data_IF_810879723661
#
_entry.id   IF_810879723661
#
_cell.length_a   1.000
_cell.length_b   1.000
_cell.length_c   1.000
_cell.angle_alpha   90.00
_cell.angle_beta   90.00
_cell.angle_gamma   90.00
#
_symmetry.space_group_name_H-M   'P 1'
#
loop_
_entity.id
_entity.type
_entity.pdbx_description
1 polymer ?
#
# COMPACT_ATOMS: atom_id res chain seq x y z
N UNK A 1 2.40 6.23 30.58
CA UNK A 1 2.57 6.50 29.19
C UNK A 1 1.51 6.05 28.24
N UNK A 2 0.64 7.37 27.77
CA UNK A 2 -0.36 6.96 26.27
C UNK A 2 0.23 5.70 25.30
N UNK A 3 1.50 5.95 24.97
CA UNK A 3 1.59 5.25 24.01
C UNK A 3 1.77 3.92 23.89
N UNK A 4 2.42 2.95 25.09
CA UNK A 4 2.03 1.61 25.50
C UNK A 4 0.53 1.01 25.68
N UNK A 5 -0.02 2.09 26.40
CA UNK A 5 -1.75 1.88 25.75
C UNK A 5 -1.92 1.64 24.49
N UNK A 6 -2.06 2.20 24.07
CA UNK A 6 -2.11 1.98 22.40
C UNK A 6 -1.73 0.90 21.59
N UNK A 7 -0.53 0.72 22.10
CA UNK A 7 0.18 -0.60 21.37
C UNK A 7 -0.43 -1.46 21.85
N UNK A 8 -0.55 -2.10 23.36
CA UNK A 8 -0.97 -2.75 23.86
C UNK A 8 -2.88 -3.42 23.78
N UNK A 9 -3.47 -2.51 22.86
CA UNK A 9 -5.22 -2.60 22.54
C UNK A 9 -4.91 -2.78 20.89
N UNK A 10 -3.79 -2.71 20.12
CA UNK A 10 -3.77 -2.99 18.59
C UNK A 10 -3.63 -3.85 18.44
N UNK A 11 -4.46 -4.96 17.52
CA UNK A 11 -4.79 -6.01 16.94
C UNK A 11 -3.33 -6.16 15.77
N UNK A 12 -2.62 -4.75 15.69
CA UNK A 12 -1.28 -5.56 15.07
C UNK A 12 -0.62 -6.20 15.94
N UNK A 13 -0.14 -6.24 17.19
CA UNK A 13 0.91 -7.41 17.70
C UNK A 13 0.39 -8.22 18.17
N UNK A 14 -0.76 -8.72 17.97
CA UNK A 14 -1.65 -9.91 18.97
C UNK A 14 -0.82 -11.00 18.22
N UNK A 15 -0.18 -10.93 16.71
CA UNK A 15 0.48 -11.60 16.24
C UNK A 15 1.93 -12.21 17.06
N UNK A 16 2.42 -11.13 17.54
CA UNK A 16 3.39 -10.72 18.05
C UNK A 16 3.55 -10.75 19.64
N UNK A 17 2.08 -11.04 20.22
CA UNK A 17 1.99 -11.33 21.29
C UNK A 17 2.25 -13.03 21.33
N UNK A 18 2.31 -14.01 20.74
CA UNK A 18 2.43 -15.35 20.72
C UNK A 18 3.88 -15.37 21.01
N UNK A 19 5.02 -14.72 20.59
CA UNK A 19 6.34 -14.01 21.05
C UNK A 19 6.57 -13.44 21.85
N UNK A 20 5.91 -13.53 23.61
CA UNK A 20 6.10 -12.38 24.68
C UNK A 20 7.22 -11.66 24.56
N UNK A 21 8.19 -12.34 24.24
CA UNK A 21 9.54 -11.89 24.12
C UNK A 21 10.07 -10.89 22.89
N UNK A 22 9.21 -11.23 22.09
CA UNK A 22 10.02 -10.11 20.88
C UNK A 22 8.83 -9.17 21.24
N UNK A 23 8.26 -9.11 21.34
CA UNK A 23 6.74 -8.42 21.65
C UNK A 23 7.55 -6.97 22.99
N UNK A 24 7.80 -7.81 23.86
CA UNK A 24 8.38 -6.77 24.93
C UNK A 24 9.44 -6.26 24.46
N UNK A 25 10.65 -6.71 23.83
CA UNK A 25 11.31 -6.21 23.07
C UNK A 25 11.41 -5.00 21.98
N UNK A 26 10.31 -5.45 21.62
CA UNK A 26 9.86 -4.13 20.55
C UNK A 26 9.49 -2.64 21.12
N UNK A 27 8.64 -3.02 22.52
CA UNK A 27 7.96 -2.54 23.34
C UNK A 27 9.22 -1.42 23.95
N UNK A 28 9.95 -1.79 24.68
CA UNK A 28 11.57 -1.38 25.05
C UNK A 28 12.04 -0.74 23.94
N UNK A 29 12.49 -1.18 22.84
CA UNK A 29 12.95 -0.20 21.38
C UNK A 29 12.08 0.95 21.01
N UNK A 30 10.93 1.10 21.03
CA UNK A 30 9.57 2.10 20.75
C UNK A 30 9.55 2.79 21.88
N UNK A 31 9.12 2.77 22.97
CA UNK A 31 9.22 3.16 23.96
C UNK A 31 9.80 4.36 24.68
N UNK A 32 11.74 4.22 24.01
CA UNK A 32 12.64 5.26 23.63
C UNK A 32 12.24 5.86 22.71
N UNK A 33 11.52 6.17 21.71
CA UNK A 33 11.64 7.18 20.82
C UNK A 33 10.21 7.99 21.14
N UNK A 34 11.23 9.32 21.40
CA UNK A 34 10.28 10.75 21.82
C UNK A 34 9.00 10.68 20.67
N UNK A 35 8.95 10.48 19.26
CA UNK A 35 8.37 10.90 18.15
C UNK A 35 8.72 10.26 16.93
N UNK A 36 7.43 10.25 16.16
CA UNK A 36 7.98 9.97 14.32
C UNK A 36 9.08 10.08 14.07
N UNK A 37 8.93 11.61 13.51
CA UNK A 37 10.14 11.98 13.50
C UNK A 37 11.91 11.97 14.37
N UNK A 38 11.37 11.51 15.26
CA UNK A 38 12.85 11.03 15.98
C UNK A 38 12.80 10.02 15.73
N UNK A 39 11.91 8.15 15.34
CA UNK A 39 12.13 7.30 15.14
C UNK A 39 12.87 7.53 13.91
N UNK A 40 12.25 7.94 12.74
CA UNK A 40 13.00 8.51 11.49
C UNK A 40 14.28 9.00 11.37
N UNK A 41 15.05 9.83 12.07
CA UNK A 41 16.66 10.01 12.47
C UNK A 41 17.12 9.51 13.86
N UNK A 42 16.41 8.24 14.15
CA UNK A 42 17.41 7.75 15.27
C UNK A 42 17.88 6.39 14.79
N UNK A 43 18.95 6.59 13.93
CA UNK A 43 19.48 5.45 13.74
C UNK A 43 19.85 4.19 14.25
N UNK A 44 19.85 4.01 15.74
CA UNK A 44 20.18 3.20 16.73
C UNK A 44 19.08 2.48 16.98
N UNK A 45 17.86 3.06 16.82
CA UNK A 45 16.17 2.25 17.25
C UNK A 45 16.01 1.52 16.33
N UNK A 46 16.74 2.04 14.78
CA UNK A 46 16.28 1.07 13.61
C UNK A 46 17.67 -0.10 13.38
N UNK A 47 18.83 0.24 13.90
CA UNK A 47 19.56 -0.67 14.08
C UNK A 47 19.33 -1.79 15.06
N UNK A 48 18.58 -1.75 16.20
CA UNK A 48 17.94 -2.58 17.43
C UNK A 48 16.44 -3.07 16.85
N UNK A 49 15.87 -2.53 16.08
CA UNK A 49 14.73 -3.03 15.24
C UNK A 49 15.16 -3.79 14.40
N UNK A 50 15.61 -3.56 13.24
CA UNK A 50 16.99 -4.76 12.46
C UNK A 50 17.22 -6.18 13.18
N UNK A 51 17.96 -5.32 14.25
CA UNK A 51 18.55 -7.11 15.13
C UNK A 51 17.88 -7.95 15.44
N UNK A 52 16.59 -7.33 16.29
CA UNK A 52 15.44 -7.75 16.86
C UNK A 52 14.85 -8.63 15.58
N UNK A 53 14.68 -8.34 14.56
CA UNK A 53 14.00 -8.74 13.61
C UNK A 53 14.66 -10.13 13.05
N UNK A 54 15.79 -9.86 12.89
CA UNK A 54 16.54 -11.16 12.24
C UNK A 54 17.17 -12.11 13.16
N UNK A 55 16.90 -11.76 14.28
CA UNK A 55 17.14 -12.68 15.68
C UNK A 55 15.84 -13.31 15.85
N UNK A 56 14.45 -12.98 15.43
CA UNK A 56 13.13 -13.68 15.27
C UNK A 56 13.52 -14.25 14.43
N UNK A 57 13.36 -15.82 14.65
CA UNK A 57 12.47 -17.08 13.30
C UNK A 57 11.36 -16.38 12.85
N UNK A 58 11.19 -15.91 11.82
CA UNK A 58 10.08 -15.23 11.16
C UNK A 58 10.12 -16.41 9.61
N UNK A 59 8.79 -16.81 9.94
CA UNK A 59 8.79 -17.30 8.18
C UNK A 59 8.27 -16.65 7.34
N UNK A 60 8.93 -16.46 6.06
CA UNK A 60 8.46 -15.53 5.22
C UNK A 60 6.73 -15.85 4.94
N UNK A 61 6.01 -14.90 5.15
CA UNK A 61 4.36 -15.26 4.40
C UNK A 61 4.89 -15.66 2.85
N UNK A 62 4.12 -16.75 2.33
CA UNK A 62 3.77 -17.11 1.45
C UNK A 62 2.86 -15.96 0.12
N UNK A 63 4.93 -15.50 -0.19
CA UNK A 63 3.90 -13.85 -1.17
C UNK A 63 2.87 -13.93 -2.20
N UNK A 64 2.56 -15.47 -2.94
CA UNK A 64 1.59 -16.01 -3.65
C UNK A 64 0.26 -16.14 -3.30
N UNK A 65 0.13 -16.91 -2.17
CA UNK A 65 -0.78 -16.89 -1.21
C UNK A 65 -1.34 -15.48 -0.87
N UNK A 66 -0.77 -14.56 -0.48
CA UNK A 66 -0.79 -13.40 0.11
C UNK A 66 -1.40 -12.55 -1.38
N UNK A 67 -0.62 -12.75 -2.53
CA UNK A 67 -1.09 -11.98 -3.89
C UNK A 67 -2.28 -12.26 -4.17
N UNK A 68 -2.90 -13.38 -4.10
CA UNK A 68 -3.79 -14.22 -4.39
C UNK A 68 -5.29 -13.55 -3.66
N UNK A 69 -5.24 -13.47 -2.44
CA UNK A 69 -5.64 -13.22 -1.23
C UNK A 69 -6.55 -11.70 -1.14
N UNK A 70 -5.11 -10.75 -1.52
CA UNK A 70 -5.39 -9.59 -1.56
C UNK A 70 -6.64 -9.20 -2.74
N UNK A 71 -5.97 -9.73 -4.17
CA UNK A 71 -6.34 -10.40 -5.48
C UNK A 71 -7.99 -10.14 -5.03
N UNK A 72 -8.32 -11.33 -4.54
CA UNK A 72 -9.67 -11.71 -4.66
C UNK A 72 -10.43 -10.67 -3.26
N UNK A 73 -9.91 -10.27 -2.92
CA UNK A 73 -10.89 -9.35 -2.12
C UNK A 73 -10.99 -8.32 -2.82
N UNK A 74 -10.15 -7.61 -3.43
CA UNK A 74 -10.32 -6.23 -3.91
C UNK A 74 -11.64 -6.58 -5.50
N UNK A 75 -11.51 -7.94 -5.95
CA UNK A 75 -12.46 -8.68 -6.64
C UNK A 75 -14.15 -8.88 -6.66
N UNK A 76 -14.02 -8.95 -4.78
CA UNK A 76 -15.18 -9.08 -4.36
C UNK A 76 -15.68 -7.83 -3.87
N UNK A 77 -14.67 -6.31 -4.01
CA UNK A 77 -15.39 -5.32 -3.61
C UNK A 77 -16.05 -4.27 -4.65
N UNK A 78 -15.60 -4.63 -6.27
CA UNK A 78 -15.69 -3.94 -7.26
C UNK A 78 -17.69 -4.09 -7.13
N UNK A 79 -18.51 -3.29 -7.34
CA UNK A 79 -19.87 -3.47 -7.64
C UNK A 79 -20.09 -4.17 -8.86
N UNK A 80 -20.98 -5.62 -8.50
CA UNK A 80 -21.28 -6.11 -10.03
C UNK A 80 -21.88 -5.56 -10.97
N UNK A 81 -21.92 -4.18 -10.61
CA UNK A 81 -22.98 -3.37 -11.92
C UNK A 81 -22.02 -2.49 -12.90
N UNK A 82 -20.82 -2.59 -12.49
CA UNK A 82 -19.84 -1.84 -13.00
C UNK A 82 -19.24 -3.30 -13.72
N UNK A 83 -19.55 -3.09 -14.48
CA UNK A 83 -18.98 -4.20 -15.96
C UNK A 83 -17.92 -3.69 -16.58
N UNK A 84 -17.02 -4.82 -15.68
CA UNK A 84 -15.51 -4.57 -16.04
C UNK A 84 -15.37 -5.72 -16.92
N UNK A 85 -15.07 -5.63 -18.23
CA UNK A 85 -15.22 -6.09 -19.36
C UNK A 85 -13.63 -6.88 -20.18
N UNK A 86 -13.76 -7.95 -20.90
CA UNK A 86 -12.11 -8.56 -22.03
C UNK A 86 -11.55 -7.35 -22.51
N UNK A 87 -12.25 -6.02 -22.58
CA UNK A 87 -11.72 -5.36 -23.63
C UNK A 87 -11.00 -4.00 -22.60
N UNK A 88 -11.32 -4.20 -21.12
CA UNK A 88 -10.82 -2.94 -20.71
C UNK A 88 -9.85 -2.91 -20.58
N UNK A 89 -9.07 -1.13 -20.20
CA UNK A 89 -7.43 -0.97 -19.81
C UNK A 89 -7.80 -1.16 -18.20
N UNK A 90 -6.65 -1.68 -18.18
CA UNK A 90 -5.86 -1.71 -16.50
C UNK A 90 -5.20 -0.96 -16.12
N UNK A 91 -5.12 -0.12 -15.36
CA UNK A 91 -3.39 0.13 -14.87
C UNK A 91 -3.18 0.07 -13.01
N UNK A 92 -2.26 -0.85 -12.51
CA UNK A 92 -2.32 -0.77 -11.18
C UNK A 92 -0.28 0.45 -11.18
N UNK A 93 -1.04 1.46 -10.05
CA UNK A 93 -0.29 2.44 -9.83
C UNK A 93 0.69 1.96 -8.68
N UNK A 94 2.42 1.81 -8.42
CA UNK A 94 2.71 1.75 -7.31
C UNK A 94 2.67 -0.41 -7.04
N UNK A 95 2.57 -0.88 -8.36
CA UNK A 95 2.75 -1.80 -8.82
C UNK A 95 3.19 -3.52 -8.09
N UNK A 96 4.45 -2.89 -7.53
CA UNK A 96 5.58 -3.14 -7.20
C UNK A 96 6.11 -4.34 -7.73
N UNK A 97 5.95 -5.60 -7.53
CA UNK A 97 6.67 -6.96 -8.40
C UNK A 97 5.48 -7.16 -9.05
N UNK A 98 4.19 -6.64 -9.05
CA UNK A 98 3.29 -7.00 -10.50
C UNK A 98 2.44 -8.24 -9.55
N UNK A 99 2.30 -8.86 -8.62
CA UNK A 99 1.71 -10.25 -8.36
C UNK A 99 0.46 -9.84 -7.99
N UNK A 100 -0.01 -8.56 -7.54
CA UNK A 100 -1.33 -8.33 -7.51
C UNK A 100 -2.07 -8.25 -8.66
N UNK A 101 -1.53 -7.19 -9.36
CA UNK A 101 -1.71 -7.03 -10.81
C UNK A 101 -2.06 -8.56 -11.87
N UNK A 102 -1.28 -9.19 -11.69
CA UNK A 102 -1.30 -10.62 -12.50
C UNK A 102 -2.62 -11.50 -11.89
N UNK A 103 -2.82 -11.52 -10.32
CA UNK A 103 -3.84 -12.06 -9.91
C UNK A 103 -5.33 -11.43 -10.75
N UNK A 104 -5.17 -9.96 -10.61
CA UNK A 104 -6.35 -9.19 -11.10
C UNK A 104 -6.18 -9.54 -12.42
N UNK A 105 -5.71 -9.45 -13.32
CA UNK A 105 -5.83 -9.59 -14.82
C UNK A 105 -6.67 -10.76 -15.15
N UNK A 106 -6.04 -11.35 -14.27
CA UNK A 106 -6.66 -13.09 -14.67
C UNK A 106 -8.40 -13.09 -13.96
N UNK A 107 -8.61 -12.98 -13.22
CA UNK A 107 -9.75 -12.71 -12.23
C UNK A 107 -10.49 -12.21 -13.47
N UNK A 108 -10.64 -10.70 -13.90
CA UNK A 108 -11.14 -9.78 -14.77
C UNK A 108 -11.26 -10.15 -15.75
N UNK A 109 -10.17 -11.05 -16.71
CA UNK A 109 -9.83 -10.78 -17.47
C UNK A 109 -9.49 -9.57 -18.33
N UNK A 110 -8.97 -8.72 -18.40
CA UNK A 110 -9.05 -7.48 -18.72
C UNK A 110 -8.19 -7.28 -20.42
N UNK A 111 -8.26 -6.75 -20.95
CA UNK A 111 -7.84 -6.89 -22.37
C UNK A 111 -6.39 -6.02 -22.22
N UNK A 112 -6.36 -5.55 -21.47
CA UNK A 112 -4.77 -4.98 -21.10
C UNK A 112 -4.60 -4.16 -19.96
N UNK A 113 -3.66 -4.86 -19.30
CA UNK A 113 -3.14 -4.40 -18.20
C UNK A 113 -1.92 -3.75 -18.27
N UNK A 114 -1.90 -3.10 -17.24
CA UNK A 114 -0.19 -1.75 -17.30
C UNK A 114 0.07 -1.86 -15.80
N UNK A 115 1.30 -1.80 -15.70
CA UNK A 115 2.17 -2.17 -14.12
C UNK A 115 2.69 0.01 -14.32
N UNK A 116 2.43 0.36 -13.24
CA UNK A 116 2.81 1.49 -13.16
C UNK A 116 3.99 1.62 -11.58
N UNK A 117 4.99 2.07 -12.08
CA UNK A 117 5.62 1.96 -10.76
C UNK A 117 7.11 3.47 -10.76
N UNK A 118 7.82 3.61 -10.05
CA UNK A 118 9.39 4.88 -9.68
C UNK A 118 9.98 3.87 -10.48
N UNK A 119 9.97 2.45 -9.68
CA UNK A 119 11.15 1.34 -9.84
C UNK A 119 11.20 0.28 -10.98
N UNK A 120 12.09 -0.19 -11.29
CA UNK A 120 11.64 -1.64 -11.85
C UNK A 120 12.00 -2.92 -11.08
N UNK A 121 10.62 -2.74 -10.42
CA UNK A 121 10.46 -4.28 -9.55
C UNK A 121 10.64 -5.74 -9.98
N UNK A 122 9.89 -5.46 -11.31
CA UNK A 122 9.46 -6.39 -12.37
C UNK A 122 10.49 -7.45 -12.76
N UNK A 123 11.74 -7.25 -12.66
CA UNK A 123 12.96 -8.53 -13.23
C UNK A 123 13.04 -8.91 -12.01
N UNK A 124 12.60 -8.79 -10.38
CA UNK A 124 13.16 -9.91 -9.63
C UNK A 124 11.59 -10.99 -9.66
N UNK A 125 10.59 -10.78 -10.24
CA UNK A 125 9.68 -12.08 -10.63
C UNK A 125 10.02 -12.21 -12.55
N UNK A 126 10.51 -13.09 -13.03
CA UNK A 126 9.85 -13.81 -14.36
C UNK A 126 8.65 -13.82 -14.99
N UNK A 127 8.01 -12.37 -14.68
CA UNK A 127 6.91 -12.69 -15.24
C UNK A 127 6.61 -13.12 -16.80
N UNK A 128 6.55 -14.16 -16.99
CA UNK A 128 6.10 -14.66 -18.85
C UNK A 128 4.72 -14.25 -19.20
N UNK A 129 4.18 -13.12 -18.28
CA UNK A 129 3.10 -12.77 -18.82
C UNK A 129 3.04 -11.87 -19.90
N UNK A 130 2.78 -12.40 -21.38
CA UNK A 130 3.03 -11.20 -22.26
C UNK A 130 2.06 -9.99 -22.47
N UNK A 131 1.07 -10.31 -21.55
CA UNK A 131 -0.29 -9.01 -21.43
C UNK A 131 0.00 -8.43 -20.32
N UNK A 132 0.86 -8.13 -19.62
CA UNK A 132 1.14 -6.78 -18.71
C UNK A 132 2.29 -6.46 -19.25
N UNK A 133 1.88 -4.86 -19.32
CA UNK A 133 3.04 -3.44 -19.73
C UNK A 133 3.56 -2.76 -18.56
N UNK A 134 4.66 -3.02 -18.58
CA UNK A 134 5.55 -2.12 -17.38
C UNK A 134 5.83 -0.63 -17.73
N UNK A 135 5.49 0.44 -16.92
CA UNK A 135 5.60 1.49 -17.02
C UNK A 135 6.61 2.06 -15.98
N UNK A 136 7.67 2.53 -15.77
CA UNK A 136 8.48 3.69 -15.06
C UNK A 136 7.95 4.99 -15.30
N UNK A 137 7.88 5.35 -13.99
CA UNK A 137 7.23 6.82 -14.15
C UNK A 137 8.62 7.87 -13.01
N UNK A 138 8.55 8.90 -12.90
CA UNK A 138 9.20 9.81 -12.40
C UNK A 138 8.24 10.45 -11.07
N UNK A 139 7.34 9.55 -10.46
CA UNK A 139 5.88 9.83 -9.75
C UNK A 139 5.37 11.52 -10.07
N UNK A 140 5.37 11.82 -11.08
CA UNK A 140 4.41 13.09 -11.10
C UNK A 140 3.83 13.16 -12.63
N UNK A 141 4.33 12.35 -13.59
CA UNK A 141 3.70 12.02 -14.87
C UNK A 141 3.77 10.32 -15.23
N UNK A 142 2.32 10.14 -15.53
CA UNK A 142 2.30 8.58 -16.38
C UNK A 142 1.71 8.81 -17.49
N UNK A 143 3.11 8.28 -18.80
CA UNK A 143 2.99 7.75 -20.13
C UNK A 143 1.99 6.72 -20.81
N UNK A 144 0.57 7.58 -20.41
CA UNK A 144 -0.62 7.32 -21.20
C UNK A 144 -1.23 8.25 -21.17
N UNK A 145 -2.08 7.77 -22.26
CA UNK A 145 -3.13 8.96 -23.21
C UNK A 145 -4.20 9.44 -22.11
N UNK A 146 -4.61 10.62 -22.17
CA UNK A 146 -5.86 11.22 -21.05
C UNK A 146 -7.29 10.31 -22.02
N UNK A 147 -8.20 10.02 -20.84
CA UNK A 147 -9.13 9.53 -20.79
C UNK A 147 -9.06 8.43 -21.82
N UNK A 148 -8.56 7.20 -21.05
CA UNK A 148 -7.63 5.91 -22.09
C UNK A 148 -8.12 4.95 -21.04
N UNK A 149 -8.13 4.84 -19.47
CA UNK A 149 -8.03 3.98 -18.93
C UNK A 149 -9.28 3.52 -18.05
N UNK A 150 -10.12 2.40 -18.19
CA UNK A 150 -11.64 2.15 -17.43
C UNK A 150 -11.21 1.63 -16.08
N UNK A 151 -9.95 1.08 -15.61
CA UNK A 151 -9.53 0.97 -14.33
C UNK A 151 -8.76 1.45 -13.62
N UNK A 152 -8.32 1.86 -12.41
CA UNK A 152 -6.85 2.28 -12.00
C UNK A 152 -7.41 1.57 -10.59
N UNK A 153 -5.89 1.07 -10.10
CA UNK A 153 -5.75 0.92 -8.45
C UNK A 153 -4.96 1.20 -8.15
N UNK A 154 -4.71 1.80 -7.02
CA UNK A 154 -3.53 2.44 -6.06
C UNK A 154 -4.00 1.49 -4.71
N UNK A 155 -3.21 0.62 -4.25
CA UNK A 155 -2.71 -0.61 -3.22
C UNK A 155 -1.61 -0.51 -2.66
N UNK A 156 -2.08 0.29 -1.32
CA UNK A 156 -0.81 0.85 -0.23
C UNK A 156 0.42 1.28 -1.21
N UNK A 157 -0.23 2.40 -1.85
CA UNK A 157 0.92 2.82 -3.01
C UNK A 157 0.77 4.79 -2.56
N UNK A 158 -0.76 5.41 -2.30
CA UNK A 158 -0.71 6.72 -2.07
C UNK A 158 -0.38 7.16 -1.03
N UNK A 159 0.54 6.57 0.11
CA UNK A 159 1.19 7.07 1.52
C UNK A 159 2.78 7.32 0.76
N UNK A 160 3.14 6.85 0.07
CA UNK A 160 4.22 6.92 -0.27
C UNK A 160 4.79 7.53 -1.71
N UNK A 161 3.26 8.94 -1.99
CA UNK A 161 3.39 9.77 -2.64
C UNK A 161 3.82 11.18 -2.35
N UNK A 162 5.32 11.45 -2.88
CA UNK A 162 5.96 12.69 -2.38
C UNK A 162 5.04 13.43 -2.44
N UNK A 163 4.79 13.72 -4.12
CA UNK A 163 3.83 14.76 -4.54
C UNK A 163 2.16 14.20 -4.69
N UNK A 164 1.31 13.71 -3.81
CA UNK A 164 0.63 13.13 -3.87
C UNK A 164 -0.76 13.63 -4.77
N UNK A 165 -0.70 15.38 -4.84
CA UNK A 165 -1.57 15.96 -5.43
C UNK A 165 -1.47 15.94 -7.16
N UNK A 166 0.03 15.94 -7.40
CA UNK A 166 0.63 15.86 -8.96
C UNK A 166 -0.59 14.93 -9.11
N UNK A 167 -0.03 13.12 -8.69
CA UNK A 167 -0.36 11.78 -8.80
C UNK A 167 -1.96 12.01 -8.99
N UNK A 168 -2.83 12.32 -8.06
CA UNK A 168 -3.79 12.24 -7.88
C UNK A 168 -4.57 13.13 -9.24
N UNK A 169 -3.94 14.29 -9.70
CA UNK A 169 -4.51 15.01 -10.74
C UNK A 169 -4.49 13.84 -12.76
N UNK A 170 -2.93 13.51 -12.87
CA UNK A 170 -2.34 12.46 -13.54
C UNK A 170 -3.46 10.82 -13.33
N UNK A 171 -4.06 10.34 -12.31
CA UNK A 171 -5.11 9.30 -12.34
C UNK A 171 -6.23 9.98 -12.63
N UNK A 172 -6.61 11.12 -12.33
CA UNK A 172 -7.92 11.88 -12.71
C UNK A 172 -8.29 12.45 -14.49
N UNK A 173 -6.67 12.63 -15.41
CA UNK A 173 -6.04 12.59 -16.27
C UNK A 173 -6.32 11.24 -17.22
N UNK A 174 -5.83 10.16 -16.47
CA UNK A 174 -5.84 8.93 -18.05
C UNK A 174 -7.25 8.08 -17.68
N UNK A 175 -7.73 8.24 -16.14
CA UNK A 175 -9.17 7.51 -16.35
C UNK A 175 -10.15 8.05 -17.20
N UNK A 176 -10.56 7.38 -17.82
CA UNK A 176 -12.15 7.60 -18.80
C UNK A 176 -13.14 8.40 -17.86
N UNK A 177 -14.13 8.86 -18.12
CA UNK A 177 -15.70 9.74 -17.76
C UNK A 177 -15.90 7.95 -17.56
N UNK A 178 -17.01 7.73 -15.87
CA UNK A 178 -17.15 6.25 -16.13
C UNK A 178 -16.55 5.44 -15.27
N UNK A 179 -15.44 6.03 -15.55
CA UNK A 179 -14.03 4.84 -15.09
C UNK A 179 -13.96 5.18 -13.47
N UNK A 180 -13.19 3.86 -13.25
CA UNK A 180 -13.12 3.26 -11.87
C UNK A 180 -11.93 3.32 -11.33
N UNK A 181 -11.80 3.95 -9.98
CA UNK A 181 -10.65 4.02 -9.40
C UNK A 181 -10.45 3.09 -7.99
N UNK A 182 -10.01 2.25 -7.84
CA UNK A 182 -9.78 1.46 -6.44
C UNK A 182 -8.89 1.52 -6.02
N UNK A 183 -9.29 2.16 -4.23
CA UNK A 183 -8.22 2.94 -3.52
C UNK A 183 -8.16 1.32 -2.10
N UNK A 184 -6.96 1.09 -2.18
CA UNK A 184 -6.65 0.20 -0.89
C UNK A 184 -5.58 0.96 -0.01
N UNK A 185 -5.67 1.58 1.00
CA UNK A 185 -4.84 2.09 2.10
C UNK A 185 -4.77 1.81 3.82
N UNK A 186 -4.01 2.57 4.42
CA UNK A 186 -4.48 2.17 5.69
C UNK A 186 -5.40 3.15 6.10
N UNK A 187 -5.99 3.18 7.06
CA UNK A 187 -7.12 3.95 7.95
C UNK A 187 -6.62 4.86 9.18
N UNK A 188 -5.42 5.76 8.74
CA UNK A 188 -4.51 6.60 10.09
C UNK A 188 -5.26 7.50 10.22
N UNK A 189 -5.94 7.51 11.78
CA UNK A 189 -6.91 8.49 12.15
C UNK A 189 -6.15 9.13 13.76
N UNK A 190 -4.86 8.90 13.76
CA UNK A 190 -4.20 9.30 14.74
C UNK A 190 -2.39 9.61 14.41
N UNK A 191 -1.93 9.54 15.01
CA UNK A 191 -0.69 10.35 15.47
C UNK A 191 0.27 8.40 15.66
N UNK A 192 -0.78 8.14 16.68
CA UNK A 192 -0.01 6.73 17.18
C UNK A 192 -0.20 5.55 16.44
N UNK A 193 -1.17 5.99 15.63
CA UNK A 193 -1.57 5.01 14.68
C UNK A 193 -0.18 5.08 13.62
N UNK A 194 -0.64 6.71 13.06
CA UNK A 194 1.05 6.85 11.98
C UNK A 194 2.20 5.87 12.50
N UNK A 195 2.43 6.37 13.56
CA UNK A 195 3.39 5.64 14.05
C UNK A 195 3.81 4.43 14.43
N UNK A 196 2.57 3.82 14.44
CA UNK A 196 2.60 2.15 14.25
C UNK A 196 2.72 1.45 12.72
N UNK A 197 2.12 2.10 12.60
CA UNK A 197 2.25 2.22 10.82
C UNK A 197 3.60 1.89 10.29
N UNK A 198 4.27 2.95 10.13
CA UNK A 198 5.70 3.60 10.02
C UNK A 198 6.58 2.46 10.66
N UNK A 199 6.19 1.80 12.14
CA UNK A 199 7.24 0.77 12.40
C UNK A 199 7.15 -0.43 11.83
N UNK A 200 5.81 -0.52 11.44
CA UNK A 200 5.70 -2.29 10.39
C UNK A 200 5.78 -2.08 9.28
N UNK A 201 5.67 -0.72 8.19
CA UNK A 201 6.35 -0.83 7.14
C UNK A 201 8.04 -0.54 7.54
N UNK A 202 8.43 -0.13 8.08
CA UNK A 202 10.11 -0.62 8.31
C UNK A 202 10.17 -1.84 9.02
N UNK A 203 9.92 -2.74 9.57
CA UNK A 203 10.10 -4.04 9.75
C UNK A 203 9.41 -4.93 8.35
N UNK A 204 8.61 -4.51 7.73
CA UNK A 204 8.08 -5.14 6.41
C UNK A 204 9.05 -5.43 5.84
N UNK A 205 9.86 -3.33 5.31
CA UNK A 205 10.99 -3.46 4.23
C UNK A 205 12.09 -4.20 4.87
N UNK A 206 12.47 -3.81 5.61
CA UNK A 206 13.81 -4.35 6.63
C UNK A 206 13.64 -6.00 6.43
N UNK A 207 12.43 -6.41 6.50
CA UNK A 207 12.38 -8.16 6.75
C UNK A 207 12.32 -8.68 5.52
N UNK A 208 11.32 -7.99 4.57
CA UNK A 208 10.71 -8.80 3.23
C UNK A 208 11.76 -8.30 2.26
N UNK A 209 12.19 -7.13 1.97
CA UNK A 209 12.90 -6.96 1.24
C UNK A 209 14.33 -6.37 0.81
N UNK A 210 14.51 -7.19 2.22
CA UNK A 210 16.51 -7.39 2.55
C UNK A 210 17.10 -6.48 2.70
N UNK A 211 16.48 -4.96 2.46
CA UNK A 211 17.30 -3.57 2.91
C UNK A 211 18.04 -3.65 3.57
N UNK A 212 19.41 -3.57 3.29
CA UNK A 212 20.28 -3.30 3.96
C UNK A 212 21.08 -2.22 4.28
N UNK A 213 20.17 -1.41 3.32
CA UNK A 213 21.10 0.51 3.39
C UNK A 213 20.41 0.88 4.26
N UNK A 214 21.75 1.19 5.00
CA UNK A 214 21.20 1.96 6.93
C UNK A 214 20.42 3.59 6.46
N UNK A 215 20.18 4.21 4.93
CA UNK A 215 20.05 5.50 4.66
C UNK A 215 18.44 5.42 3.97
N UNK A 216 18.00 3.87 4.29
CA UNK A 216 16.66 3.87 3.64
C UNK A 216 15.59 4.27 4.75
N UNK A 217 16.19 4.42 5.82
CA UNK A 217 15.26 5.31 6.93
C UNK A 217 14.98 6.63 6.17
N UNK A 218 16.20 7.34 5.73
CA UNK A 218 16.21 8.85 5.62
C UNK A 218 15.43 9.38 4.34
N UNK A 219 15.58 8.18 3.48
CA UNK A 219 15.13 8.11 1.85
C UNK A 219 13.57 7.40 2.29
N UNK A 220 12.81 7.10 3.27
CA UNK A 220 11.79 6.51 3.33
C UNK A 220 10.70 7.78 3.51
N UNK A 221 9.79 7.61 2.43
CA UNK A 221 8.85 8.92 3.11
C UNK A 221 7.29 8.07 3.21
N UNK A 222 6.39 8.87 3.22
CA UNK A 222 5.44 8.18 4.16
C UNK A 222 4.21 9.39 4.92
N UNK A 223 3.49 9.42 3.96
CA UNK A 223 2.30 10.56 4.39
C UNK A 223 0.71 9.91 4.65
N UNK A 224 0.44 9.54 6.21
CA UNK A 224 -0.63 9.17 6.13
C UNK A 224 -2.09 9.65 6.30
N UNK A 225 -3.20 8.94 5.77
CA UNK A 225 -4.77 10.33 5.65
C UNK A 225 -5.47 8.84 6.36
N UNK A 226 -6.21 9.38 6.98
CA UNK A 226 -7.91 8.90 7.06
C UNK A 226 -8.35 8.83 5.76
N UNK A 227 -8.94 7.88 5.97
CA UNK A 227 -9.96 7.21 4.91
C UNK A 227 -10.95 8.57 4.16
N UNK A 228 -11.49 9.32 5.27
CA UNK A 228 -12.50 10.49 5.22
C UNK A 228 -11.41 11.30 4.44
N UNK A 229 -10.17 12.01 4.61
CA UNK A 229 -9.05 12.77 4.21
C UNK A 229 -9.20 12.03 2.49
N UNK A 230 -8.64 10.58 2.82
CA UNK A 230 -8.67 10.73 1.52
C UNK A 230 -9.58 10.79 0.51
N UNK A 231 -10.77 10.86 1.24
CA UNK A 231 -12.05 10.75 -0.15
C UNK A 231 -12.41 12.08 -0.27
N UNK A 232 -12.15 13.06 0.51
CA UNK A 232 -12.51 14.27 0.46
C UNK A 232 -11.25 14.82 -0.68
N UNK A 233 -10.39 13.97 -0.59
CA UNK A 233 -9.14 14.70 -1.77
C UNK A 233 -9.64 14.30 -3.09
N UNK A 234 -10.13 13.15 -3.05
CA UNK A 234 -10.98 12.21 -4.48
C UNK A 234 -12.36 12.85 -4.94
N UNK A 235 -12.85 13.43 -3.76
CA UNK A 235 -14.08 14.18 -4.33
C UNK A 235 -13.83 14.98 -4.77
N UNK A 236 -13.04 16.28 -4.11
CA UNK A 236 -12.82 17.41 -4.52
C UNK A 236 -12.14 17.45 -6.08
N UNK A 237 -11.49 16.15 -6.81
CA UNK A 237 -10.74 15.94 -8.00
C UNK A 237 -12.13 15.34 -8.75
N UNK A 238 -13.44 15.08 -8.38
CA UNK A 238 -14.55 14.56 -9.10
C UNK A 238 -14.74 13.40 -9.24
N UNK A 239 -14.63 12.78 -8.40
CA UNK A 239 -14.66 11.03 -8.24
C UNK A 239 -15.66 11.24 -7.31
N UNK A 240 -16.81 10.35 -7.40
CA UNK A 240 -17.32 10.05 -6.50
C UNK A 240 -17.31 8.38 -5.42
N UNK A 241 -16.93 8.85 -4.67
CA UNK A 241 -17.22 7.26 -3.36
C UNK A 241 -18.57 5.99 -3.80
N UNK A 242 -18.47 5.51 -4.34
CA UNK A 242 -19.50 3.91 -4.92
C UNK A 242 -19.74 2.81 -3.70
N UNK A 243 -18.69 2.66 -2.94
CA UNK A 243 -18.36 1.88 -2.26
C UNK A 243 -16.96 1.99 -1.78
N UNK A 244 -17.25 1.32 -0.17
CA UNK A 244 -16.44 1.25 0.84
C UNK A 244 -16.24 0.04 1.46
N UNK A 245 -15.40 -0.41 2.13
CA UNK A 245 -15.25 -1.72 2.82
C UNK A 245 -14.14 -1.79 3.47
N UNK A 246 -14.00 -1.58 5.04
CA UNK A 246 -13.26 -1.36 6.08
C UNK A 246 -13.03 -3.04 6.56
N UNK A 247 -11.81 -3.20 6.51
CA UNK A 247 -11.54 -4.23 7.01
C UNK A 247 -10.60 -4.49 8.33
N UNK A 248 -11.29 -4.81 9.06
CA UNK A 248 -10.79 -5.07 10.63
C UNK A 248 -9.07 -6.05 10.70
N UNK A 249 -8.52 -5.27 10.50
CA UNK A 249 -6.81 -6.21 10.45
C UNK A 249 -6.44 -5.20 11.45
N UNK A 250 -5.04 -5.80 11.97
CA UNK A 250 -4.26 -5.03 13.09
C UNK A 250 -3.84 -3.74 12.68
N UNK A 251 -3.87 -3.61 11.49
CA UNK A 251 -3.22 -1.76 10.77
C UNK A 251 -4.62 -1.28 10.36
N UNK A 252 -5.54 -1.16 10.38
CA UNK A 252 -6.94 -0.32 9.93
C UNK A 252 -7.05 -0.27 8.41
N UNK A 253 -7.02 -1.59 7.71
CA UNK A 253 -7.06 -1.00 6.04
C UNK A 253 -8.42 -0.73 5.80
N UNK A 254 -8.80 0.16 4.99
CA UNK A 254 -9.95 0.38 3.69
C UNK A 254 -9.77 -0.10 2.58
N UNK A 255 -10.60 -0.30 1.88
CA UNK A 255 -10.90 -0.87 0.15
C UNK A 255 -12.06 0.70 0.47
N UNK A 256 -11.90 1.25 -1.19
CA UNK A 256 -11.97 1.81 -1.68
C UNK A 256 -12.85 1.84 -3.22
N UNK A 257 -13.96 2.12 -3.63
CA UNK A 257 -14.40 2.30 -4.89
C UNK A 257 -14.86 3.61 -5.18
N UNK A 258 -14.38 4.37 -6.32
CA UNK A 258 -14.98 5.68 -6.92
C UNK A 258 -15.09 5.88 -8.55
N UNK A 259 -16.11 6.32 -8.38
CA UNK A 259 -16.61 6.60 -9.89
C UNK A 259 -15.99 7.90 -10.82
N UNK A 260 -15.31 8.20 -11.90
CA UNK A 260 -15.15 9.65 -12.38
C UNK A 260 -16.91 10.05 -12.65
N UNK A 261 -17.24 10.95 -12.77
CA UNK A 261 -18.41 11.91 -12.86
C UNK A 261 -18.04 12.39 -14.69
#
# INVERSE_FOLDING_TARGET
MPFQSSIKNNNLFTSLEKNKQLYNQLLEIVGTANSIQGLKKDDEIYKKLHELYWTSNHKEPDKKKRAKNNAYTIYKIIPKEISLFHRSKFVDIGCGDGSITKELAKLFKFGESICVDVENWFNTYKNKNKNIGLIITNGHRISIESNSVDVILCNHVLHHMTHLDDMLREVMRILKKDGVLIVKEHNCTSRDLAYLIDIYHALFELVYKKVQNPKFIQEYYAEYFSEREMTKKLEALGLRQIKFFYKKNAIGNYYAVFLKK
#
